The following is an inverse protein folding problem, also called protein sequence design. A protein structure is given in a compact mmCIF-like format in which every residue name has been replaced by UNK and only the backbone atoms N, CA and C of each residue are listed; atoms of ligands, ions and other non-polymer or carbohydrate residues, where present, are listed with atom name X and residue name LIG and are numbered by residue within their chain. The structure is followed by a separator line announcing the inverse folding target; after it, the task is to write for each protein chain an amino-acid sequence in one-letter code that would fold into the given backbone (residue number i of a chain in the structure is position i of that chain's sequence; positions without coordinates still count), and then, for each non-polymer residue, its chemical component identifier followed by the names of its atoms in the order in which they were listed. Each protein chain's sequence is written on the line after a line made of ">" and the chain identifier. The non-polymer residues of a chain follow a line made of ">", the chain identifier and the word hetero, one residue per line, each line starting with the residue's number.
data_IF_149917696412
#
_entry.id   IF_149917696412
#
_cell.length_a   1.000
_cell.length_b   1.000
_cell.length_c   1.000
_cell.angle_alpha   90.00
_cell.angle_beta   90.00
_cell.angle_gamma   90.00
#
_symmetry.space_group_name_H-M   'P 1'
#
loop_
_entity.id
_entity.type
_entity.pdbx_description
1 polymer ?
#
# COMPACT_ATOMS: atom_id res chain seq x y z
N UNK A 1 -15.28 15.06 -13.44
CA UNK A 1 -14.10 14.13 -13.08
C UNK A 1 -12.98 13.50 -14.25
N UNK A 2 -11.69 13.83 -13.67
CA UNK A 2 -11.22 13.33 -14.75
C UNK A 2 -10.51 11.87 -14.12
N UNK A 3 -11.34 11.03 -15.52
CA UNK A 3 -10.86 9.24 -15.50
C UNK A 3 -9.18 9.10 -15.00
N UNK A 4 -9.39 8.26 -13.64
CA UNK A 4 -8.13 8.40 -13.24
C UNK A 4 -7.28 7.33 -14.69
N UNK A 5 -8.02 6.45 -14.46
CA UNK A 5 -7.46 5.29 -16.01
C UNK A 5 -6.39 5.85 -17.19
N UNK A 6 -7.47 6.99 -17.29
CA UNK A 6 -6.87 7.94 -18.51
C UNK A 6 -5.49 8.81 -18.12
N UNK A 7 -5.17 9.41 -17.08
CA UNK A 7 -4.37 9.82 -15.84
C UNK A 7 -3.17 8.84 -16.09
N UNK A 8 -3.56 7.68 -15.73
CA UNK A 8 -2.49 6.90 -15.66
C UNK A 8 -1.55 6.23 -16.99
N UNK A 9 -2.75 5.87 -17.97
CA UNK A 9 -1.90 5.67 -18.90
C UNK A 9 -1.78 6.39 -20.19
N UNK A 10 -2.12 7.37 -19.90
CA UNK A 10 -1.72 8.43 -21.18
C UNK A 10 -1.89 9.84 -20.81
N UNK A 11 -0.88 10.31 -20.26
CA UNK A 11 -0.80 11.06 -18.67
C UNK A 11 -0.28 12.27 -19.71
N UNK A 12 0.56 12.08 -20.81
CA UNK A 12 1.04 12.80 -21.89
C UNK A 12 0.02 13.51 -22.93
N UNK A 13 -0.57 12.59 -22.99
CA UNK A 13 -2.07 13.00 -24.23
C UNK A 13 -2.88 13.92 -23.28
N UNK A 14 -3.21 13.68 -22.13
CA UNK A 14 -4.16 14.58 -20.82
C UNK A 14 -3.50 15.96 -20.83
N UNK A 15 -2.04 15.87 -20.50
CA UNK A 15 -1.56 16.92 -20.53
C UNK A 15 -1.98 18.41 -21.87
N UNK A 16 -1.99 17.46 -22.70
CA UNK A 16 -1.95 18.16 -24.09
C UNK A 16 -3.15 18.32 -24.08
N UNK A 17 -4.32 18.15 -24.02
CA UNK A 17 -5.58 18.18 -23.69
C UNK A 17 -6.05 19.60 -22.23
N UNK A 18 -5.60 19.33 -21.32
CA UNK A 18 -5.25 20.40 -20.59
C UNK A 18 -4.83 21.68 -20.33
N UNK A 19 -3.64 21.28 -21.94
CA UNK A 19 -2.70 22.71 -21.74
C UNK A 19 -3.32 23.59 -22.79
N UNK A 20 -4.51 22.95 -24.02
CA UNK A 20 -5.20 23.60 -24.70
C UNK A 20 -6.35 24.36 -23.70
N UNK A 21 -6.54 24.00 -22.49
CA UNK A 21 -7.71 24.84 -21.73
C UNK A 21 -6.98 25.65 -21.06
N UNK A 22 -5.85 25.71 -21.16
CA UNK A 22 -5.19 26.50 -20.14
C UNK A 22 -4.62 25.82 -18.98
N UNK A 23 -4.65 24.80 -18.42
CA UNK A 23 -4.36 23.83 -17.21
C UNK A 23 -2.89 23.23 -18.00
N UNK A 24 -2.19 23.84 -16.72
CA UNK A 24 -0.58 23.13 -16.72
C UNK A 24 -0.82 21.52 -15.84
N UNK A 25 -0.95 20.43 -16.49
CA UNK A 25 -1.10 19.04 -15.49
C UNK A 25 1.27 18.59 -15.60
N UNK A 26 1.41 18.69 -14.28
CA UNK A 26 2.37 18.32 -13.84
C UNK A 26 2.65 16.81 -14.00
N UNK A 27 2.87 15.99 -15.05
CA UNK A 27 3.21 14.37 -15.45
C UNK A 27 4.18 13.98 -14.82
N UNK A 28 5.06 14.78 -14.34
CA UNK A 28 6.52 14.29 -13.26
C UNK A 28 5.84 14.06 -12.32
N UNK A 29 5.44 14.83 -11.59
CA UNK A 29 4.70 14.95 -10.16
C UNK A 29 3.53 13.60 -10.19
N UNK A 30 3.29 13.72 -11.49
CA UNK A 30 1.66 12.44 -11.12
C UNK A 30 2.34 11.04 -11.24
N UNK A 31 3.71 10.73 -11.94
CA UNK A 31 4.26 9.70 -12.02
C UNK A 31 5.24 9.34 -11.01
N UNK A 32 5.75 10.34 -10.38
CA UNK A 32 6.51 10.20 -8.76
C UNK A 32 5.70 9.60 -7.62
N UNK A 33 3.87 10.01 -7.98
CA UNK A 33 3.06 9.66 -6.59
C UNK A 33 2.98 8.28 -7.48
N UNK A 34 2.47 8.36 -8.77
CA UNK A 34 2.22 6.75 -9.20
C UNK A 34 3.23 5.94 -8.59
N UNK A 35 4.29 5.75 -8.49
CA UNK A 35 5.79 4.88 -8.44
C UNK A 35 5.53 4.72 -7.21
N UNK A 36 5.24 5.72 -6.09
CA UNK A 36 5.24 5.73 -5.01
C UNK A 36 3.65 5.04 -4.28
N UNK A 37 2.69 5.15 -5.02
CA UNK A 37 1.47 4.21 -5.02
C UNK A 37 1.93 2.63 -4.82
N UNK A 38 2.51 2.47 -6.09
CA UNK A 38 2.92 0.95 -6.46
C UNK A 38 4.01 0.20 -5.49
N UNK A 39 4.66 0.97 -5.01
CA UNK A 39 5.74 0.66 -3.62
C UNK A 39 4.75 0.42 -2.45
N UNK A 40 3.98 1.43 -2.26
CA UNK A 40 3.07 1.50 -0.92
C UNK A 40 2.03 0.30 -1.31
N UNK A 41 1.77 -0.15 -2.28
CA UNK A 41 1.14 -1.49 -2.21
C UNK A 41 1.71 -2.47 -2.48
N UNK A 42 2.79 -2.77 -3.10
CA UNK A 42 3.18 -3.81 -2.61
C UNK A 42 3.85 -4.18 -1.37
N UNK A 43 4.28 -2.38 -0.40
CA UNK A 43 5.04 -2.82 0.61
C UNK A 43 3.56 -3.17 1.13
N UNK A 44 2.22 -3.01 1.31
CA UNK A 44 0.84 -3.53 2.31
C UNK A 44 1.23 -4.77 1.87
N UNK A 45 0.98 -5.28 0.58
CA UNK A 45 0.56 -6.61 0.74
C UNK A 45 1.48 -7.27 0.82
N UNK A 46 2.75 -7.44 1.14
CA UNK A 46 4.17 -7.94 2.11
C UNK A 46 4.05 -7.65 2.94
N UNK A 47 3.46 -7.18 3.84
CA UNK A 47 3.20 -6.44 5.28
C UNK A 47 1.99 -7.88 5.59
N UNK A 48 0.93 -7.40 4.61
CA UNK A 48 -0.29 -8.54 5.05
C UNK A 48 0.04 -9.88 5.18
N UNK A 49 1.13 -10.28 3.92
CA UNK A 49 1.23 -11.76 4.18
C UNK A 49 2.32 -11.82 5.17
N UNK A 50 3.31 -11.21 5.67
CA UNK A 50 3.85 -11.65 6.57
C UNK A 50 3.21 -11.48 8.23
N UNK A 51 2.13 -10.57 8.25
CA UNK A 51 0.82 -10.49 9.41
C UNK A 51 0.11 -12.14 9.33
N UNK A 52 -0.36 -12.23 8.11
CA UNK A 52 -0.70 -13.55 7.94
C UNK A 52 -0.22 -15.12 8.48
N UNK A 53 1.49 -15.04 7.71
CA UNK A 53 1.95 -16.29 8.29
C UNK A 53 2.24 -16.00 9.67
N UNK A 54 2.88 -14.61 10.05
CA UNK A 54 2.97 -14.66 11.53
C UNK A 54 1.83 -15.02 12.43
N UNK A 55 0.25 -14.28 12.01
CA UNK A 55 -0.79 -15.42 12.88
C UNK A 55 -1.18 -17.11 12.48
N UNK A 56 -0.66 -17.51 11.32
CA UNK A 56 -0.82 -18.93 11.71
C UNK A 56 0.38 -20.19 12.66
N UNK A 57 1.56 -18.95 12.86
CA UNK A 57 2.61 -19.34 13.53
C UNK A 57 2.47 -19.10 15.17
N UNK A 58 1.30 -18.38 15.50
CA UNK A 58 1.48 -17.96 16.37
C UNK A 58 0.10 -18.82 17.09
N UNK A 59 -0.68 -19.49 16.40
CA UNK A 59 -1.72 -20.51 15.85
C UNK A 59 -1.42 -21.34 16.14
N UNK A 60 0.01 -22.14 15.76
CA UNK A 60 0.56 -23.33 15.70
C UNK A 60 1.47 -23.48 17.26
N UNK A 61 2.07 -22.11 17.76
CA UNK A 61 2.38 -22.56 18.80
C UNK A 61 1.74 -22.42 20.14
N UNK A 62 0.55 -22.03 19.78
CA UNK A 62 -0.62 -21.76 21.26
C UNK A 62 -1.14 -23.08 20.75
N UNK A 63 -1.26 -23.69 19.75
CA UNK A 63 -1.56 -25.42 19.89
C UNK A 63 -0.57 -26.24 20.66
N UNK A 64 0.63 -25.87 20.37
CA UNK A 64 2.10 -26.73 21.17
C UNK A 64 2.14 -26.11 22.84
N UNK A 65 1.24 -24.91 23.09
CA UNK A 65 1.29 -24.77 24.42
C UNK A 65 2.79 -23.87 25.00
N UNK A 66 3.45 -23.19 23.95
CA UNK A 66 4.77 -22.76 23.94
C UNK A 66 4.49 -20.92 24.20
N UNK A 67 5.11 -20.22 25.06
CA UNK A 67 5.11 -18.88 25.46
C UNK A 67 4.72 -17.68 24.42
N UNK A 68 3.79 -17.58 24.11
CA UNK A 68 2.91 -16.32 23.16
C UNK A 68 3.41 -15.27 23.34
N UNK A 69 4.12 -14.48 23.98
CA UNK A 69 4.12 -13.36 24.59
C UNK A 69 5.10 -12.31 23.56
N UNK A 70 6.11 -12.93 23.44
CA UNK A 70 7.04 -12.49 22.08
C UNK A 70 6.59 -12.75 20.85
N UNK A 71 5.94 -13.62 20.48
CA UNK A 71 5.36 -13.45 19.10
C UNK A 71 4.20 -12.11 19.01
N UNK A 72 3.58 -12.31 19.90
CA UNK A 72 2.56 -11.13 19.69
C UNK A 72 3.02 -9.70 19.69
N UNK A 73 3.78 -9.07 20.38
CA UNK A 73 4.22 -7.79 20.71
C UNK A 73 4.86 -7.39 19.15
N UNK A 74 5.64 -8.70 18.60
CA UNK A 74 5.76 -8.34 17.27
C UNK A 74 4.85 -8.10 15.65
N UNK A 75 3.45 -8.92 16.62
CA UNK A 75 2.58 -9.14 15.01
C UNK A 75 1.89 -7.59 15.42
N UNK A 76 1.46 -6.68 16.55
CA UNK A 76 0.91 -5.48 16.76
C UNK A 76 1.69 -4.59 15.80
N UNK A 77 3.15 -4.55 16.26
CA UNK A 77 4.90 -3.68 15.48
C UNK A 77 3.93 -3.78 13.83
N UNK A 78 3.95 -4.42 13.39
CA UNK A 78 3.55 -5.04 11.48
C UNK A 78 2.36 -4.82 11.24
N UNK A 79 0.97 -4.65 12.52
CA UNK A 79 0.11 -4.46 12.12
C UNK A 79 0.08 -2.55 12.17
N UNK A 80 0.45 -2.20 13.36
CA UNK A 80 0.55 -0.49 13.09
C UNK A 80 1.55 0.14 12.28
N UNK A 81 2.31 -0.64 11.20
CA UNK A 81 3.26 -0.41 9.93
C UNK A 81 2.08 -0.28 8.78
N UNK A 82 1.16 -1.43 8.62
CA UNK A 82 0.28 -1.53 7.67
C UNK A 82 -0.61 -0.18 7.54
N UNK A 83 -0.69 0.52 8.50
CA UNK A 83 -2.01 1.78 8.65
C UNK A 83 -3.20 0.71 8.75
N UNK A 84 -3.33 -0.30 9.24
CA UNK A 84 -4.98 -0.92 9.59
C UNK A 84 -5.00 -0.40 11.26
N UNK A 85 -4.82 0.86 11.00
CA UNK A 85 -6.23 1.10 12.33
C UNK A 85 -7.59 0.30 12.03
N UNK A 86 -7.72 -0.92 12.34
CA UNK A 86 -8.78 -1.40 12.31
C UNK A 86 -9.37 -0.40 13.78
N UNK A 87 -10.77 -0.43 13.54
CA UNK A 87 -11.86 0.81 14.00
C UNK A 87 -11.58 0.98 15.47
#
# INVERSE_FOLDING_TARGET
>A
MLDPNLLRNEPDAVAEKLASRGFKLDVDKLRALEERRKVLQVQTENLQAERNSRSKSIGQAKARGEDIEYFTSGSEQTGRRAGCRES
#
